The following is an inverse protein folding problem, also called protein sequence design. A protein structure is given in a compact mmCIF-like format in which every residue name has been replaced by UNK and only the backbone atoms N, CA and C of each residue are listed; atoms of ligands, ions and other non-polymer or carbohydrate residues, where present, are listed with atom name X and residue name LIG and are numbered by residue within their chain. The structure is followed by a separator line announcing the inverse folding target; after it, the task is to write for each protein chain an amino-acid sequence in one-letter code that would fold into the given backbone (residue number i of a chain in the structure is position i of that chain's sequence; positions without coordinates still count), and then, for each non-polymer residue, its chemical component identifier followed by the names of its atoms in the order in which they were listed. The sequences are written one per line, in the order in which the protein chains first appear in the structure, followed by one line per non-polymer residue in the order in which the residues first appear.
data_IF_014808900306
#
_entry.id   IF_014808900306
#
_cell.length_a   1.000
_cell.length_b   1.000
_cell.length_c   1.000
_cell.angle_alpha   90.00
_cell.angle_beta   90.00
_cell.angle_gamma   90.00
#
_symmetry.space_group_name_H-M   'P 1'
#
loop_
_entity.id
_entity.type
_entity.pdbx_description
1 polymer ?
#
# COMPACT_ATOMS: atom_id res chain seq x y z
N UNK A 1 -8.68 14.89 0.59
CA UNK A 1 -8.60 13.83 -0.29
C UNK A 1 -10.05 12.81 -0.83
N UNK A 2 -10.95 12.62 0.09
CA UNK A 2 -11.87 11.97 0.06
C UNK A 2 -12.93 13.04 -0.71
N UNK A 3 -13.02 14.35 -0.15
CA UNK A 3 -13.85 15.06 -0.64
C UNK A 3 -13.64 15.78 -2.36
N UNK A 4 -12.24 15.63 -2.54
CA UNK A 4 -11.99 15.94 -3.81
C UNK A 4 -12.34 14.66 -4.63
N UNK A 5 -12.20 13.54 -4.48
CA UNK A 5 -12.68 12.65 -5.34
C UNK A 5 -14.18 12.75 -4.99
N UNK A 6 -14.84 13.24 -4.47
CA UNK A 6 -16.24 12.60 -4.50
C UNK A 6 -16.64 14.26 -5.20
N UNK A 7 -16.40 15.22 -4.86
CA UNK A 7 -16.29 16.56 -6.03
C UNK A 7 -15.68 16.19 -7.92
N UNK A 8 -14.93 15.35 -7.86
CA UNK A 8 -14.85 15.30 -9.23
C UNK A 8 -15.81 13.98 -10.02
N UNK A 9 -15.93 13.14 -8.61
CA UNK A 9 -17.18 11.87 -9.30
C UNK A 9 -18.31 12.26 -9.53
N UNK A 10 -18.59 13.58 -8.72
CA UNK A 10 -19.99 13.99 -9.15
C UNK A 10 -19.96 14.55 -10.47
N UNK A 11 -19.04 15.13 -10.84
CA UNK A 11 -18.94 15.64 -12.57
C UNK A 11 -19.50 14.76 -13.36
N UNK A 12 -18.79 13.45 -13.10
CA UNK A 12 -19.48 12.52 -13.98
C UNK A 12 -20.49 11.39 -13.31
N UNK A 13 -21.31 11.76 -12.66
CA UNK A 13 -22.88 11.56 -12.52
C UNK A 13 -22.76 10.06 -11.44
N UNK A 14 -21.42 9.97 -10.63
CA UNK A 14 -21.34 9.41 -9.73
C UNK A 14 -21.68 9.92 -8.38
N UNK A 15 -22.10 9.23 -7.42
CA UNK A 15 -22.75 9.93 -5.85
C UNK A 15 -21.94 9.11 -5.13
N UNK A 16 -20.72 9.83 -4.35
CA UNK A 16 -20.16 9.07 -3.09
C UNK A 16 -20.59 9.58 -2.18
N UNK A 17 -20.62 8.39 -1.19
CA UNK A 17 -20.93 8.65 0.10
C UNK A 17 -19.24 8.84 1.05
N UNK A 18 -18.90 9.52 1.86
CA UNK A 18 -17.86 9.72 2.25
C UNK A 18 -18.43 9.02 3.85
N UNK A 19 -17.62 7.54 4.37
CA UNK A 19 -17.31 6.97 5.36
C UNK A 19 -16.71 6.79 6.11
N UNK A 20 -16.52 7.00 7.33
CA UNK A 20 -14.99 6.69 8.96
C UNK A 20 -15.71 5.68 9.67
N UNK A 21 -14.53 5.43 10.10
CA UNK A 21 -14.90 4.30 10.93
C UNK A 21 -13.33 4.69 12.54
N UNK A 22 -12.94 4.40 13.36
CA UNK A 22 -11.80 4.15 14.19
C UNK A 22 -11.24 3.23 13.18
N UNK A 23 -9.66 3.45 13.30
CA UNK A 23 -9.04 2.70 12.34
C UNK A 23 -8.51 0.88 12.95
N UNK A 24 -8.81 0.72 13.64
CA UNK A 24 -8.90 -0.68 13.65
C UNK A 24 -9.90 -1.50 12.98
N UNK A 25 -11.06 -0.60 13.48
CA UNK A 25 -12.61 -1.34 13.09
C UNK A 25 -11.95 -1.09 11.48
N UNK A 26 -11.82 0.27 11.05
CA UNK A 26 -11.73 0.55 9.39
C UNK A 26 -10.73 -0.57 8.95
N UNK A 27 -9.91 -0.77 9.81
CA UNK A 27 -9.24 -2.03 8.98
C UNK A 27 -9.81 -3.21 8.76
N UNK A 28 -10.37 -3.82 9.30
CA UNK A 28 -11.09 -5.08 9.55
C UNK A 28 -12.28 -5.17 8.77
N UNK A 29 -13.05 -3.98 8.68
CA UNK A 29 -14.35 -3.90 7.34
C UNK A 29 -13.65 -3.52 6.09
N UNK A 30 -12.43 -3.14 5.97
CA UNK A 30 -11.76 -2.82 4.78
C UNK A 30 -11.20 -4.11 4.07
N UNK A 31 -11.02 -5.26 4.81
CA UNK A 31 -10.92 -6.65 4.23
C UNK A 31 -11.52 -7.50 3.60
N UNK A 32 -13.35 -7.03 4.10
CA UNK A 32 -14.62 -7.59 4.05
C UNK A 32 -14.55 -7.90 2.46
N UNK A 33 -14.89 -8.76 1.58
CA UNK A 33 -15.03 -9.03 0.11
C UNK A 33 -16.20 -8.21 -0.74
N UNK A 34 -17.31 -8.54 0.52
CA UNK A 34 -18.75 -7.91 0.01
C UNK A 34 -18.98 -6.38 0.79
N UNK A 35 -17.34 -5.78 0.97
CA UNK A 35 -17.77 -4.48 1.90
C UNK A 35 -18.19 -3.19 0.21
N UNK A 36 -18.89 -2.48 1.24
CA UNK A 36 -19.77 -1.35 0.41
C UNK A 36 -18.84 -0.39 0.16
N UNK A 37 -18.57 -0.10 -1.01
CA UNK A 37 -17.40 0.94 -1.90
C UNK A 37 -16.16 0.85 -1.61
N UNK A 38 -15.68 1.76 -2.28
CA UNK A 38 -13.90 1.55 -2.40
C UNK A 38 -13.56 2.44 -0.89
N UNK A 39 -12.35 1.97 -1.04
CA UNK A 39 -11.16 2.04 0.65
C UNK A 39 -10.31 3.18 -0.33
N UNK A 40 -9.81 4.53 0.74
CA UNK A 40 -8.79 4.77 0.54
C UNK A 40 -7.91 4.12 1.69
N UNK A 41 -6.59 3.85 1.25
CA UNK A 41 -5.47 3.08 2.32
C UNK A 41 -3.88 3.48 1.37
N UNK A 42 -2.88 2.91 2.56
CA UNK A 42 -1.78 3.29 1.67
C UNK A 42 -0.67 2.16 2.32
N UNK A 43 0.32 1.97 1.96
CA UNK A 43 1.45 0.73 2.16
C UNK A 43 2.76 1.72 2.67
N UNK A 44 3.13 1.17 3.49
CA UNK A 44 4.82 1.71 3.73
C UNK A 44 5.52 0.08 3.79
N UNK A 45 6.49 0.16 2.85
CA UNK A 45 7.05 -1.12 2.56
C UNK A 45 7.54 -1.99 3.63
N UNK A 46 8.24 -2.98 4.16
CA UNK A 46 8.19 -3.37 5.28
C UNK A 46 9.87 -3.91 5.24
N UNK A 47 10.30 -4.32 4.22
CA UNK A 47 11.57 -5.41 4.25
C UNK A 47 12.46 -4.42 2.77
N UNK A 48 12.21 -3.61 1.99
CA UNK A 48 12.44 -2.92 1.15
C UNK A 48 12.26 -3.71 -0.38
N UNK A 49 11.64 -4.97 -0.16
CA UNK A 49 11.65 -5.60 -1.31
C UNK A 49 10.25 -5.69 -2.32
N UNK A 50 10.14 -6.05 -3.53
CA UNK A 50 9.20 -5.96 -4.56
C UNK A 50 7.89 -6.34 -4.03
N UNK A 51 8.28 -7.67 -3.63
CA UNK A 51 7.50 -8.62 -2.93
C UNK A 51 6.22 -8.36 -2.05
N UNK A 52 6.83 -7.53 -1.04
CA UNK A 52 6.01 -7.17 -0.15
C UNK A 52 4.85 -5.94 -0.43
N UNK A 53 5.36 -5.38 -1.64
CA UNK A 53 4.18 -4.93 -2.51
C UNK A 53 3.06 -5.96 -3.00
N UNK A 54 3.97 -5.87 -3.93
CA UNK A 54 2.76 -6.87 -5.31
C UNK A 54 2.38 -8.25 -4.50
N UNK A 55 3.25 -8.99 -4.09
CA UNK A 55 2.05 -10.26 -3.37
C UNK A 55 1.40 -10.12 -2.42
N UNK A 56 1.89 -9.47 -1.50
CA UNK A 56 1.39 -9.34 -0.04
C UNK A 56 0.36 -8.57 -0.31
N UNK A 57 0.03 -7.14 -1.55
CA UNK A 57 -1.10 -6.87 -1.66
C UNK A 57 -2.27 -7.17 -2.65
N UNK A 58 -1.67 -7.58 -3.93
CA UNK A 58 -2.37 -8.07 -4.85
C UNK A 58 -2.01 -9.13 -4.98
N UNK A 59 -1.02 -10.35 -4.65
CA UNK A 59 -1.64 -11.44 -5.27
C UNK A 59 -2.63 -12.46 -4.16
N UNK A 60 -3.07 -13.28 -5.10
CA UNK A 60 -4.18 -14.38 -4.72
C UNK A 60 -4.23 -14.50 -3.38
N UNK A 61 -3.05 -14.99 -2.76
CA UNK A 61 -2.92 -15.14 -1.08
C UNK A 61 -3.68 -14.22 -0.01
N UNK A 62 -3.44 -12.81 -0.88
CA UNK A 62 -4.05 -11.55 -0.07
C UNK A 62 -5.08 -11.73 -0.08
N UNK A 63 -6.19 -12.30 -0.93
CA UNK A 63 -7.42 -11.88 -1.13
C UNK A 63 -8.49 -12.20 0.45
N UNK A 64 -9.25 -11.43 1.02
CA UNK A 64 -10.03 -11.44 2.19
C UNK A 64 -8.89 -11.37 3.40
N UNK A 65 -7.37 -11.02 3.08
CA UNK A 65 -6.22 -10.30 3.77
C UNK A 65 -5.56 -9.20 4.18
N UNK A 66 -5.16 -8.84 2.97
CA UNK A 66 -4.16 -7.65 2.73
C UNK A 66 -4.15 -7.26 1.38
N UNK A 67 -4.97 -7.97 0.40
CA UNK A 67 -5.82 -7.29 -0.72
C UNK A 67 -7.04 -6.92 -0.67
N UNK A 68 -7.32 -4.97 -0.50
CA UNK A 68 -8.27 -4.77 -0.42
C UNK A 68 -9.11 -4.85 -1.78
N UNK A 69 -8.79 -4.90 -2.82
CA UNK A 69 -9.15 -5.13 -4.25
C UNK A 69 -10.06 -5.71 -4.39
N UNK A 70 -9.53 -7.08 -3.56
CA UNK A 70 -9.89 -8.54 -4.01
C UNK A 70 -10.01 -9.29 -5.03
N UNK A 71 -9.10 -8.60 -5.96
CA UNK A 71 -8.56 -9.36 -7.14
C UNK A 71 -7.65 -10.70 -6.95
N UNK A 72 -7.69 -11.51 -7.87
CA UNK A 72 -6.87 -12.56 -8.40
C UNK A 72 -6.84 -12.48 -9.89
N UNK A 73 -5.56 -12.66 -10.68
CA UNK A 73 -5.26 -12.32 -11.57
C UNK A 73 -4.28 -13.64 -11.93
N UNK A 74 -4.60 -14.55 -12.44
CA UNK A 74 -3.17 -16.00 -12.65
C UNK A 74 -2.15 -15.53 -13.52
N UNK A 75 -2.12 -14.68 -14.17
CA UNK A 75 -0.92 -14.34 -14.94
C UNK A 75 -0.06 -13.59 -13.95
N UNK A 76 -1.11 -12.32 -13.19
CA UNK A 76 -0.15 -11.49 -12.48
C UNK A 76 0.90 -12.33 -11.33
N UNK A 77 -0.23 -13.24 -10.81
CA UNK A 77 0.47 -14.01 -9.27
C UNK A 77 1.39 -15.16 -9.95
N UNK A 78 1.46 -15.68 -10.82
CA UNK A 78 2.94 -16.78 -11.68
C UNK A 78 3.86 -15.51 -11.82
N UNK A 79 3.78 -14.56 -11.77
CA UNK A 79 5.20 -13.89 -12.64
C UNK A 79 5.74 -13.23 -10.92
N UNK A 80 4.64 -13.20 -9.75
CA UNK A 80 5.21 -12.41 -8.39
C UNK A 80 6.23 -13.60 -8.08
N UNK A 81 4.95 -14.72 -8.33
CA UNK A 81 5.68 -16.30 -7.48
C UNK A 81 6.98 -17.00 -7.95
N UNK A 82 7.18 -16.11 -9.46
CA UNK A 82 7.98 -16.58 -9.83
C UNK A 82 9.63 -15.90 -9.31
N UNK A 83 8.67 -14.39 -9.85
CA UNK A 83 9.84 -13.34 -8.94
C UNK A 83 10.49 -13.42 -7.63
N UNK A 84 9.72 -14.07 -6.95
CA UNK A 84 9.43 -14.51 -4.77
C UNK A 84 10.77 -15.41 -5.33
N UNK A 85 11.06 -16.25 -5.85
CA UNK A 85 12.30 -17.56 -5.76
C UNK A 85 12.87 -17.28 -6.34
N UNK A 86 13.28 -16.54 -7.18
CA UNK A 86 14.97 -16.10 -8.07
C UNK A 86 15.79 -15.23 -6.88
N UNK A 87 17.08 -15.17 -7.46
CA UNK A 87 18.16 -14.77 -6.71
C UNK A 87 18.59 -13.87 -7.03
N UNK A 88 18.55 -13.97 -8.59
CA UNK A 88 18.75 -12.42 -9.69
C UNK A 88 18.12 -11.79 -9.59
N UNK A 89 19.16 -10.52 -8.98
CA UNK A 89 17.71 -9.38 -8.97
C UNK A 89 17.28 -8.57 -10.75
N UNK A 90 18.20 -8.79 -11.69
CA UNK A 90 18.04 -8.65 -12.80
C UNK A 90 16.72 -9.43 -13.12
N UNK A 91 16.86 -11.05 -12.94
CA UNK A 91 15.71 -11.55 -13.47
C UNK A 91 14.17 -10.91 -12.89
N UNK A 92 14.10 -10.80 -11.47
CA UNK A 92 13.47 -10.43 -11.19
C UNK A 92 12.85 -9.05 -11.38
N UNK A 93 13.75 -8.51 -11.88
CA UNK A 93 13.32 -7.29 -11.80
C UNK A 93 12.12 -6.87 -13.24
N UNK A 94 12.83 -7.88 -14.32
CA UNK A 94 11.59 -7.87 -15.62
C UNK A 94 10.45 -8.51 -15.17
N UNK A 95 10.50 -9.66 -14.51
CA UNK A 95 8.98 -10.04 -14.02
C UNK A 95 8.21 -8.81 -13.26
N UNK A 96 8.73 -8.31 -12.30
CA UNK A 96 7.87 -7.17 -11.41
C UNK A 96 7.44 -6.30 -12.55
N UNK A 97 8.32 -5.71 -13.86
CA UNK A 97 7.81 -4.98 -14.81
C UNK A 97 7.14 -5.41 -15.34
N UNK A 98 6.85 -6.14 -15.78
CA UNK A 98 5.72 -7.33 -16.43
C UNK A 98 4.09 -7.52 -15.37
N UNK A 99 4.38 -7.72 -14.32
CA UNK A 99 3.48 -7.63 -12.78
C UNK A 99 3.06 -6.34 -13.21
N UNK A 100 3.82 -5.29 -13.12
CA UNK A 100 2.91 -4.08 -13.22
C UNK A 100 2.53 -3.35 -13.98
N UNK A 101 2.63 -3.88 -15.37
CA UNK A 101 1.99 -3.56 -16.58
C UNK A 101 0.90 -4.41 -16.51
N UNK A 102 0.47 -5.62 -15.97
CA UNK A 102 -0.95 -6.32 -15.63
C UNK A 102 -1.48 -5.66 -14.75
N UNK A 103 -1.21 -5.47 -13.78
CA UNK A 103 -2.21 -4.11 -12.59
C UNK A 103 -2.55 -2.93 -13.20
N UNK A 104 -1.31 -2.79 -13.93
CA UNK A 104 -2.02 -0.62 -14.74
C UNK A 104 -3.28 -1.09 -15.47
N UNK A 105 -3.11 -2.05 -16.52
CA UNK A 105 -3.80 -2.60 -17.48
C UNK A 105 -5.31 -2.90 -16.80
N UNK A 106 -5.18 -3.80 -15.66
CA UNK A 106 -6.13 -4.20 -14.89
C UNK A 106 -6.93 -3.02 -13.54
N UNK A 107 -6.27 -2.12 -13.53
CA UNK A 107 -6.39 -0.58 -12.32
C UNK A 107 -7.09 -1.60 -11.12
N UNK A 108 -6.71 -2.85 -10.83
CA UNK A 108 -7.27 -3.09 -9.34
C UNK A 108 -7.34 -2.05 -8.28
N UNK A 109 -6.62 -1.53 -8.27
CA UNK A 109 -6.40 0.37 -7.57
C UNK A 109 -6.36 1.27 -8.21
N UNK A 110 -6.51 2.77 -7.80
CA UNK A 110 -6.29 3.70 -8.53
C UNK A 110 -4.58 4.18 -7.75
N UNK A 111 -3.66 4.29 -8.07
CA UNK A 111 -2.76 4.59 -7.30
C UNK A 111 -2.37 6.19 -7.57
N UNK A 112 -2.32 6.43 -6.42
CA UNK A 112 -2.82 8.02 -6.37
C UNK A 112 -0.95 8.68 -5.63
N UNK A 113 -0.38 8.25 -5.04
CA UNK A 113 0.80 9.43 -4.75
C UNK A 113 1.97 8.16 -4.03
N UNK A 114 3.19 8.60 -3.69
CA UNK A 114 4.23 8.40 -3.13
C UNK A 114 4.00 9.59 -2.16
N UNK A 115 4.57 9.41 -0.95
CA UNK A 115 4.38 11.04 0.29
C UNK A 115 5.80 11.25 0.80
N UNK A 116 5.98 12.33 0.75
CA UNK A 116 7.49 12.55 1.74
C UNK A 116 7.00 12.46 3.00
N UNK A 117 7.77 11.77 3.81
CA UNK A 117 7.85 11.56 5.12
C UNK A 117 8.59 12.87 5.52
N UNK A 118 7.75 13.54 6.63
CA UNK A 118 8.27 14.26 7.78
C UNK A 118 7.90 13.65 9.04
N UNK A 119 9.11 14.21 9.56
CA UNK A 119 8.98 13.99 11.55
C UNK A 119 9.61 15.02 11.67
N UNK A 120 8.77 15.56 12.78
CA UNK A 120 9.15 17.09 13.58
C UNK A 120 9.27 16.44 15.30
N UNK A 121 10.74 16.65 14.83
CA UNK A 121 11.60 16.59 16.57
C UNK A 121 11.80 17.82 17.17
N UNK A 122 11.60 18.05 18.26
CA UNK A 122 12.17 19.26 19.26
C UNK A 122 13.52 19.24 19.23
N UNK A 123 14.36 20.63 19.24
CA UNK A 123 15.70 20.94 18.93
C UNK A 123 16.36 19.88 20.01
N UNK A 124 15.65 19.48 21.40
CA UNK A 124 16.56 18.62 22.22
C UNK A 124 16.73 17.21 21.84
N UNK A 125 15.72 16.80 21.21
CA UNK A 125 16.22 15.42 20.87
C UNK A 125 16.99 15.16 19.73
N UNK A 126 18.23 14.10 20.34
CA UNK A 126 19.35 13.87 19.53
C UNK A 126 19.09 12.28 19.29
N UNK A 127 19.43 11.59 18.05
CA UNK A 127 19.68 10.18 18.22
C UNK A 127 18.75 10.04 16.81
N UNK A 128 17.83 10.34 17.00
CA UNK A 128 16.60 9.64 16.01
C UNK A 128 17.21 10.40 14.13
N UNK A 129 16.61 8.97 14.00
CA UNK A 129 17.10 8.90 12.36
C UNK A 129 15.43 8.04 11.76
N UNK A 130 15.21 8.70 11.09
CA UNK A 130 13.52 8.38 9.92
C UNK A 130 14.20 7.36 9.42
N UNK A 131 13.01 6.02 9.57
CA UNK A 131 13.49 4.58 9.24
C UNK A 131 12.62 4.60 7.82
N UNK A 132 13.11 4.22 7.12
CA UNK A 132 12.48 3.98 5.36
C UNK A 132 11.09 2.89 5.66
N UNK A 133 11.35 1.97 6.49
CA UNK A 133 10.21 1.40 6.62
C UNK A 133 8.73 1.97 7.81
N UNK A 134 9.37 2.87 8.38
CA UNK A 134 7.98 3.62 8.82
C UNK A 134 8.21 3.26 10.00
N UNK A 135 8.85 2.62 11.10
CA UNK A 135 9.22 2.42 12.37
C UNK A 135 9.89 3.32 12.57
N UNK A 136 9.04 3.63 13.94
CA UNK A 136 9.66 4.50 15.45
C UNK A 136 10.38 3.74 16.12
N UNK A 137 12.13 4.16 15.54
CA UNK A 137 12.71 3.48 16.79
C UNK A 137 13.88 4.25 17.43
N UNK A 138 13.82 3.92 18.87
CA UNK A 138 14.14 5.09 20.21
C UNK A 138 15.07 4.58 20.75
N UNK A 139 15.56 3.45 20.16
CA UNK A 139 16.59 2.96 21.19
C UNK A 139 18.06 3.74 21.03
N UNK A 140 18.43 4.33 20.25
CA UNK A 140 19.33 5.37 19.95
C UNK A 140 19.24 7.08 20.21
N UNK A 141 17.91 7.31 20.82
CA UNK A 141 16.97 8.74 20.84
C UNK A 141 17.45 9.07 22.25
N UNK A 142 18.30 10.28 22.35
CA UNK A 142 18.44 10.62 23.57
C UNK A 142 18.01 12.29 23.42
N UNK A 143 17.92 13.08 24.88
CA UNK A 143 17.82 14.37 24.89
C UNK A 143 18.88 15.48 25.42
N UNK A 144 19.24 16.48 24.65
CA UNK A 144 20.36 17.30 25.37
C UNK A 144 19.40 17.87 26.50
N UNK A 145 21.10 17.85 27.47
CA UNK A 145 20.81 18.81 28.86
C UNK A 145 20.70 20.37 28.42
#
# INVERSE_FOLDING_TARGET
MAELMQEDFAKIGVDVEIVSYEWGEYLERSKAKDRDGAVLLGWTGDNGDPDNFLAVLLGCDGVEKSNRAQWCNEEFDALIQKAKVLSSQAEREELYKQAQVIFKEQAPWATIAHSVVYMTMRPEVEGYVVHPLGGHIFNQVGLKQ
#
